data_IF_654606730255
#
_entry.id   IF_654606730255
#
_cell.length_a   1.000
_cell.length_b   1.000
_cell.length_c   1.000
_cell.angle_alpha   90.00
_cell.angle_beta   90.00
_cell.angle_gamma   90.00
#
_symmetry.space_group_name_H-M   'P 1'
#
loop_
_entity.id
_entity.type
_entity.pdbx_description
1 polymer ?
#
# COMPACT_ATOMS: atom_id res chain seq x y z
N UNK A 1 -2.55 -18.74 -16.22
CA UNK A 1 -2.86 -16.80 -16.00
C UNK A 1 -4.15 -17.10 -14.76
N UNK A 2 -5.26 -18.02 -14.92
CA UNK A 2 -6.33 -17.83 -14.28
C UNK A 2 -5.81 -18.27 -12.19
N UNK A 3 -5.39 -19.16 -12.22
CA UNK A 3 -5.04 -19.44 -10.62
C UNK A 3 -4.16 -18.91 -10.10
N UNK A 4 -3.08 -17.93 -10.80
CA UNK A 4 -2.38 -16.77 -9.76
C UNK A 4 -3.44 -16.21 -9.54
N UNK A 5 -4.19 -15.26 -10.56
CA UNK A 5 -5.53 -14.41 -9.78
C UNK A 5 -6.71 -15.33 -8.67
N UNK A 6 -6.99 -15.98 -9.33
CA UNK A 6 -7.92 -16.62 -8.28
C UNK A 6 -6.81 -16.91 -6.56
N UNK A 7 -5.64 -17.45 -6.58
CA UNK A 7 -4.91 -17.42 -5.03
C UNK A 7 -4.58 -15.71 -4.80
N UNK A 8 -4.93 -14.69 -5.54
CA UNK A 8 -4.14 -13.57 -5.03
C UNK A 8 -6.05 -12.97 -4.04
N UNK A 9 -6.94 -12.92 -5.32
CA UNK A 9 -8.26 -12.62 -4.72
C UNK A 9 -8.89 -13.23 -2.87
N UNK A 10 -8.40 -14.84 -3.05
CA UNK A 10 -8.35 -15.64 -1.71
C UNK A 10 -8.18 -14.71 -0.63
N UNK A 11 -6.38 -14.49 -0.99
CA UNK A 11 -5.63 -13.59 0.13
C UNK A 11 -6.66 -12.17 1.04
N UNK A 12 -7.34 -11.61 -0.16
CA UNK A 12 -8.19 -10.70 0.62
C UNK A 12 -9.22 -10.86 1.45
N UNK A 13 -9.88 -12.06 1.27
CA UNK A 13 -11.18 -12.60 1.95
C UNK A 13 -11.15 -12.80 3.60
N UNK A 14 -9.69 -13.30 4.02
CA UNK A 14 -9.41 -12.90 5.90
C UNK A 14 -8.42 -11.85 5.77
N UNK A 15 -8.44 -11.20 7.05
CA UNK A 15 -8.30 -10.01 7.80
C UNK A 15 -7.41 -10.67 8.93
N UNK A 16 -6.08 -10.18 9.18
CA UNK A 16 -5.65 -10.24 10.76
C UNK A 16 -6.44 -9.06 11.51
N UNK A 17 -6.24 -9.28 12.49
CA UNK A 17 -6.91 -8.70 13.73
C UNK A 17 -5.92 -8.08 14.82
N UNK A 18 -6.22 -7.14 15.76
CA UNK A 18 -5.56 -7.48 17.23
C UNK A 18 -4.61 -8.31 17.63
N UNK A 19 -5.25 -9.36 17.65
CA UNK A 19 -5.32 -10.27 18.36
C UNK A 19 -3.75 -11.16 17.68
N UNK A 20 -4.01 -11.41 16.36
CA UNK A 20 -2.84 -12.18 15.82
C UNK A 20 -1.84 -11.29 15.34
N UNK A 21 -1.41 -9.98 15.49
CA UNK A 21 -0.28 -9.66 15.78
C UNK A 21 0.46 -10.23 17.12
N UNK A 22 2.06 -9.95 17.08
CA UNK A 22 2.66 -10.27 15.85
C UNK A 22 2.59 -11.52 14.73
N UNK A 23 2.81 -10.72 13.04
CA UNK A 23 2.26 -11.51 12.41
C UNK A 23 4.14 -11.89 11.60
N UNK A 24 4.00 -13.27 11.56
CA UNK A 24 5.25 -13.60 11.12
C UNK A 24 5.42 -14.22 9.44
N UNK A 25 6.05 -13.44 9.08
CA UNK A 25 6.62 -14.03 7.76
C UNK A 25 8.20 -13.95 7.22
N UNK A 26 8.37 -14.80 6.41
CA UNK A 26 10.02 -15.44 6.36
C UNK A 26 10.44 -14.17 4.78
N UNK A 27 11.64 -14.28 4.81
CA UNK A 27 12.17 -13.77 3.77
C UNK A 27 11.13 -13.62 2.33
N UNK A 28 11.11 -12.74 1.39
CA UNK A 28 10.44 -13.05 -0.03
C UNK A 28 9.00 -13.29 0.21
N UNK A 29 8.17 -13.70 1.18
CA UNK A 29 6.44 -13.83 1.47
C UNK A 29 5.97 -12.84 0.87
N UNK A 30 4.80 -13.20 0.64
CA UNK A 30 4.44 -12.17 0.10
C UNK A 30 3.25 -11.20 1.46
N UNK A 31 3.10 -10.26 1.63
CA UNK A 31 2.11 -9.75 2.38
C UNK A 31 1.52 -8.95 1.55
N UNK A 32 -0.35 -9.42 1.79
CA UNK A 32 -1.02 -8.51 1.26
C UNK A 32 -2.09 -7.39 2.21
N UNK A 33 -1.97 -6.57 1.45
CA UNK A 33 -2.35 -5.58 2.67
C UNK A 33 -3.75 -4.59 1.44
N UNK A 34 -4.87 -4.38 2.50
CA UNK A 34 -6.52 -3.89 2.02
C UNK A 34 -6.45 -2.72 3.04
N UNK A 35 -6.46 -1.20 1.63
CA UNK A 35 -7.08 -0.05 2.59
C UNK A 35 -8.48 -0.13 2.10
N UNK A 36 -9.47 0.49 3.27
CA UNK A 36 -10.64 0.25 2.60
C UNK A 36 -10.86 1.84 3.99
N UNK A 37 -11.92 2.69 3.10
CA UNK A 37 -12.98 3.50 3.46
C UNK A 37 -13.85 3.18 4.26
N UNK A 38 -14.00 3.41 5.42
CA UNK A 38 -14.89 2.64 6.09
C UNK A 38 -16.30 3.81 6.59
N UNK A 39 -17.52 3.04 7.10
CA UNK A 39 -18.61 4.10 7.25
C UNK A 39 -18.83 5.33 6.05
N UNK A 40 -18.60 4.20 4.92
CA UNK A 40 -19.36 5.55 3.73
C UNK A 40 -19.89 4.34 2.65
N UNK A 41 -20.97 4.60 2.17
CA UNK A 41 -22.14 4.52 1.16
C UNK A 41 -21.88 5.38 -0.20
N UNK A 42 -21.36 6.23 -0.18
CA UNK A 42 -21.28 7.57 -2.00
C UNK A 42 -20.18 6.34 -2.57
N UNK A 43 -21.01 6.20 -3.69
CA UNK A 43 -20.49 5.41 -5.42
C UNK A 43 -19.22 6.25 -5.67
N UNK A 44 -19.15 7.64 -5.30
CA UNK A 44 -18.54 8.87 -6.24
C UNK A 44 -17.49 9.26 -5.37
N UNK A 45 -17.20 8.11 -4.14
CA UNK A 45 -15.74 8.64 -3.34
C UNK A 45 -15.17 7.46 -3.51
N UNK A 46 -13.95 7.82 -4.33
CA UNK A 46 -12.91 6.98 -4.73
C UNK A 46 -11.76 7.51 -3.72
N UNK A 47 -11.37 6.17 -2.91
CA UNK A 47 -10.17 6.01 -2.17
C UNK A 47 -8.71 5.95 -2.76
N UNK A 48 -8.38 6.70 -2.35
CA UNK A 48 -6.74 7.13 -3.06
C UNK A 48 -5.54 6.93 -1.98
N UNK A 49 -4.36 6.35 -2.31
CA UNK A 49 -3.24 5.77 -2.21
C UNK A 49 -2.08 6.94 -2.44
N UNK A 50 -1.67 7.87 -1.62
CA UNK A 50 -0.61 8.74 -1.68
C UNK A 50 0.58 7.52 -1.57
N UNK A 51 1.22 8.06 -0.34
CA UNK A 51 2.65 7.24 -0.11
C UNK A 51 2.32 5.98 0.46
N UNK A 52 2.73 4.70 0.41
CA UNK A 52 2.77 3.85 1.74
C UNK A 52 4.40 3.42 1.73
N UNK A 53 4.34 2.82 3.58
CA UNK A 53 5.89 2.65 3.51
C UNK A 53 6.01 1.89 4.94
N UNK A 54 7.16 1.46 4.85
CA UNK A 54 7.69 0.58 6.12
C UNK A 54 8.53 1.47 6.93
N UNK A 55 8.27 1.50 8.57
CA UNK A 55 9.03 1.43 9.41
C UNK A 55 9.42 0.41 10.50
N UNK A 56 10.59 0.44 10.90
CA UNK A 56 11.11 -0.73 11.69
C UNK A 56 10.38 -0.31 13.54
N UNK A 57 9.36 0.24 13.54
CA UNK A 57 8.52 1.07 14.95
C UNK A 57 7.34 1.37 14.16
N UNK A 58 6.60 1.55 15.32
CA UNK A 58 4.74 1.82 15.24
C UNK A 58 4.80 3.86 15.08
N UNK A 59 5.62 4.34 14.82
CA UNK A 59 5.46 5.97 14.34
C UNK A 59 5.56 5.80 12.82
N UNK A 60 4.77 6.30 12.53
CA UNK A 60 5.02 6.57 10.84
C UNK A 60 6.09 7.32 10.45
N UNK A 61 6.74 7.85 11.51
CA UNK A 61 7.61 9.18 11.00
C UNK A 61 8.67 8.62 11.65
N UNK A 62 9.44 7.69 11.88
CA UNK A 62 10.40 6.94 12.81
C UNK A 62 11.25 7.03 11.40
N UNK A 63 12.33 6.55 11.59
CA UNK A 63 13.50 6.65 10.58
C UNK A 63 14.33 5.54 10.51
N UNK A 64 14.88 4.62 9.53
CA UNK A 64 14.67 4.79 8.31
C UNK A 64 13.57 4.61 7.88
N UNK A 65 12.71 4.92 6.24
CA UNK A 65 11.80 4.56 5.71
C UNK A 65 12.04 4.00 4.59
N UNK A 66 11.31 3.09 4.32
CA UNK A 66 11.16 2.16 2.92
C UNK A 66 9.82 2.20 2.07
N UNK A 67 9.67 3.10 1.26
CA UNK A 67 8.70 3.02 0.55
C UNK A 67 8.14 1.97 -0.70
N UNK A 68 7.28 1.46 -0.37
CA UNK A 68 6.62 0.28 -1.19
C UNK A 68 5.40 0.97 -2.50
N UNK A 69 5.04 1.98 -2.31
CA UNK A 69 3.73 2.48 -2.96
C UNK A 69 4.63 4.03 -3.07
N UNK A 70 4.23 5.15 -4.17
CA UNK A 70 4.38 6.45 -3.97
C UNK A 70 3.46 6.76 -5.26
N UNK A 71 2.56 7.98 -4.69
CA UNK A 71 1.65 8.53 -5.80
C UNK A 71 0.91 7.56 -5.89
N UNK A 72 0.50 6.43 -5.37
CA UNK A 72 -0.32 5.32 -6.00
C UNK A 72 0.09 4.46 -6.58
N UNK A 73 1.39 4.43 -7.17
CA UNK A 73 1.90 3.52 -7.95
C UNK A 73 3.34 3.04 -6.93
N UNK A 74 3.50 1.22 -7.62
CA UNK A 74 4.29 0.51 -7.01
C UNK A 74 5.92 1.28 -6.89
N UNK A 75 6.44 1.58 -6.16
CA UNK A 75 8.36 1.84 -6.46
C UNK A 75 9.09 0.91 -7.43
N UNK A 76 9.45 1.89 -8.07
CA UNK A 76 10.74 1.06 -9.29
C UNK A 76 11.98 0.14 -8.25
N UNK A 77 12.28 0.72 -7.56
CA UNK A 77 12.91 0.22 -6.94
C UNK A 77 13.08 -0.91 -6.38
N UNK A 78 13.45 -2.38 -7.11
CA UNK A 78 13.43 -3.95 -7.59
C UNK A 78 13.55 -4.47 -6.00
N UNK A 79 13.70 -3.97 -4.95
CA UNK A 79 14.00 -4.31 -3.63
C UNK A 79 12.42 -4.94 -3.17
N UNK A 80 11.82 -4.43 -3.22
CA UNK A 80 10.35 -4.67 -2.49
C UNK A 80 9.60 -5.77 -3.12
N UNK A 81 9.65 -5.64 -4.71
CA UNK A 81 8.61 -6.75 -5.78
C UNK A 81 7.33 -5.99 -5.06
N UNK A 82 6.90 -4.70 -5.37
CA UNK A 82 5.49 -4.29 -4.67
C UNK A 82 4.55 -4.28 -6.09
N UNK A 83 3.08 -4.81 -5.90
CA UNK A 83 2.39 -4.95 -7.48
C UNK A 83 0.86 -4.18 -6.84
N UNK A 84 0.37 -3.62 -7.72
CA UNK A 84 -1.38 -3.21 -7.24
C UNK A 84 -1.76 -4.27 -7.41
N UNK A 85 -2.94 -4.64 -6.60
CA UNK A 85 -3.83 -5.12 -7.27
C UNK A 85 -5.06 -4.89 -7.26
N UNK A 86 -5.34 -4.80 -8.63
CA UNK A 86 -7.09 -4.89 -9.03
C UNK A 86 -7.86 -4.97 -8.52
N UNK A 87 -9.11 -3.95 -7.70
CA UNK A 87 -10.13 -4.33 -7.26
C UNK A 87 -10.92 -3.95 -8.20
N UNK A 88 -11.81 -5.51 -8.78
CA UNK A 88 -12.57 -4.94 -10.03
C UNK A 88 -14.02 -5.40 -9.29
N UNK A 89 -15.35 -5.25 -10.00
CA UNK A 89 -16.88 -5.47 -9.91
C UNK A 89 -17.01 -6.84 -9.72
N UNK A 90 -16.28 -7.79 -10.04
CA UNK A 90 -16.20 -9.10 -10.24
C UNK A 90 -16.03 -9.61 -8.88
N UNK A 91 -15.41 -8.69 -7.84
CA UNK A 91 -15.18 -9.30 -6.54
C UNK A 91 -16.25 -9.41 -5.38
N UNK A 92 -17.42 -9.08 -5.82
CA UNK A 92 -18.92 -9.30 -5.14
C UNK A 92 -18.37 -8.18 -3.76
N UNK A 93 -17.62 -6.95 -4.00
CA UNK A 93 -17.82 -6.05 -3.35
C UNK A 93 -18.60 -4.38 -3.12
N UNK A 94 -19.27 -4.40 -2.16
CA UNK A 94 -20.03 -3.42 -2.27
C UNK A 94 -18.81 -2.09 -2.33
N UNK A 95 -19.08 -1.16 -3.67
CA UNK A 95 -18.13 -0.19 -3.68
C UNK A 95 -17.02 -0.13 -3.57
N UNK A 96 -16.69 -0.87 -4.81
CA UNK A 96 -15.05 -1.19 -5.40
C UNK A 96 -13.95 0.01 -5.03
N UNK A 97 -14.44 0.90 -5.32
CA UNK A 97 -13.89 2.30 -5.85
C UNK A 97 -13.46 2.76 -4.34
N UNK A 98 -13.94 2.26 -2.80
CA UNK A 98 -13.59 2.47 -1.55
C UNK A 98 -12.72 1.87 -1.00
N UNK A 99 -11.77 0.58 -1.99
CA UNK A 99 -10.83 -0.35 -1.82
C UNK A 99 -9.75 0.01 -2.38
N UNK A 100 -8.19 -0.59 -1.68
CA UNK A 100 -7.00 -0.43 -2.30
C UNK A 100 -6.38 -1.48 -1.74
N UNK A 101 -5.84 -2.82 -3.09
CA UNK A 101 -4.93 -3.73 -2.37
C UNK A 101 -3.65 -3.16 -3.41
N UNK A 102 -2.95 -4.17 -2.46
CA UNK A 102 -1.18 -4.29 -2.94
C UNK A 102 -0.52 -5.24 -1.98
N UNK A 103 0.69 -5.64 -3.01
CA UNK A 103 1.28 -6.86 -1.83
C UNK A 103 2.45 -6.01 -2.04
N UNK A 104 3.68 -6.87 -1.29
CA UNK A 104 4.84 -6.59 -1.48
C UNK A 104 5.65 -8.15 -0.77
N UNK A 105 7.02 -8.22 -1.00
CA UNK A 105 7.71 -9.23 -0.88
C UNK A 105 7.90 -8.43 0.79
N UNK A 106 8.06 -9.96 1.54
CA UNK A 106 8.90 -9.00 3.04
C UNK A 106 10.39 -8.94 2.83
N UNK A 107 11.16 -8.13 3.23
CA UNK A 107 12.60 -8.10 3.42
C UNK A 107 12.85 -7.57 4.47
N UNK A 108 14.53 -7.32 4.61
CA UNK A 108 15.19 -7.18 6.04
C UNK A 108 15.53 -5.55 5.69
N UNK A 109 15.00 -5.26 7.21
CA UNK A 109 15.34 -3.69 7.57
C UNK A 109 16.87 -3.44 7.41
N UNK A 110 17.99 -3.08 6.74
CA UNK A 110 19.33 -2.14 6.74
C UNK A 110 19.31 -0.61 7.02
N UNK A 111 20.08 -1.18 7.69
CA UNK A 111 20.95 0.64 7.92
C UNK A 111 21.68 0.88 6.59
N UNK A 112 21.29 1.68 6.34
CA UNK A 112 21.91 2.40 4.61
C UNK A 112 23.50 2.67 4.57
N UNK A 113 23.90 2.90 6.21
CA UNK A 113 25.36 3.52 6.06
C UNK A 113 26.52 2.07 6.15
N UNK A 114 25.88 1.23 7.50
CA UNK A 114 26.23 -0.11 7.83
C UNK A 114 26.07 -1.00 7.25
N UNK A 115 24.78 -1.05 5.97
CA UNK A 115 24.47 -2.08 5.74
C UNK A 115 24.23 -3.70 6.55
N UNK A 116 23.84 -3.54 7.83
CA UNK A 116 23.84 -4.14 8.99
C UNK A 116 22.11 -4.50 9.00
N UNK A 117 21.47 -5.47 9.76
CA UNK A 117 19.77 -5.68 9.54
C UNK A 117 19.75 -4.47 10.91
N UNK A 118 18.72 -4.14 10.89
CA UNK A 118 18.54 -2.69 11.73
C UNK A 118 17.28 -3.61 12.70
N UNK A 119 16.23 -4.04 11.98
CA UNK A 119 14.76 -4.43 12.63
C UNK A 119 15.18 -5.77 11.97
N UNK A 120 14.30 -6.60 12.83
CA UNK A 120 13.41 -8.02 12.55
C UNK A 120 11.98 -7.81 12.32
N UNK A 121 10.86 -6.60 12.63
CA UNK A 121 9.62 -6.18 12.72
C UNK A 121 9.30 -5.26 12.14
N UNK A 122 8.76 -4.87 11.26
CA UNK A 122 8.53 -3.79 10.40
C UNK A 122 6.78 -3.53 10.72
N UNK A 123 6.60 -2.21 10.56
CA UNK A 123 5.10 -1.57 10.51
C UNK A 123 4.62 -0.80 9.45
N UNK A 124 3.55 -1.02 8.94
CA UNK A 124 3.23 -0.46 7.95
C UNK A 124 2.29 0.59 7.72
N UNK A 125 3.17 1.43 6.98
CA UNK A 125 2.36 2.64 7.27
C UNK A 125 1.60 3.39 5.54
N UNK A 126 0.27 3.78 5.48
CA UNK A 126 -0.18 4.64 3.86
C UNK A 126 -0.83 5.61 4.40
N UNK A 127 0.07 6.70 3.53
CA UNK A 127 -1.44 8.19 3.49
C UNK A 127 -2.19 7.93 2.70
N UNK A 128 -3.54 8.32 2.78
CA UNK A 128 -4.51 8.11 2.13
C UNK A 128 -5.67 9.42 2.24
N UNK A 129 -6.24 9.68 0.70
CA UNK A 129 -7.25 11.07 0.88
C UNK A 129 -8.39 9.93 -0.09
N UNK A 130 -9.35 11.43 0.04
CA UNK A 130 -10.83 10.27 -0.50
C UNK A 130 -10.80 11.31 -1.83
N UNK A 131 -11.31 10.76 -2.91
CA UNK A 131 -11.54 12.02 -4.31
C UNK A 131 -12.85 11.39 -4.49
N UNK A 132 -13.70 12.52 -5.11
CA UNK A 132 -14.93 12.51 -5.41
C UNK A 132 -14.64 12.62 -7.57
N UNK A 133 -15.17 11.15 -7.47
CA UNK A 133 -15.47 11.39 -9.08
C UNK A 133 -15.99 12.34 -9.63
N UNK A 134 -16.29 12.74 -10.68
CA UNK A 134 -16.93 13.44 -11.45
C UNK A 134 -16.68 13.49 -12.81
N UNK A 135 -17.33 14.16 -13.34
CA UNK A 135 -16.73 13.87 -15.29
C UNK A 135 -15.94 15.06 -15.41
N UNK A 136 -14.63 14.78 -15.94
CA UNK A 136 -13.18 15.48 -16.43
C UNK A 136 -12.42 15.42 -15.21
N UNK A 137 -12.91 14.48 -13.96
CA UNK A 137 -11.89 14.75 -12.47
C UNK A 137 -11.36 13.21 -12.87
N UNK A 138 -10.19 12.66 -12.79
CA UNK A 138 -9.60 11.22 -12.90
C UNK A 138 -9.07 11.62 -11.07
N UNK A 139 -9.91 9.83 -10.34
CA UNK A 139 -9.36 9.88 -9.29
C UNK A 139 -8.31 8.57 -8.97
N UNK A 140 -8.13 8.09 -10.39
CA UNK A 140 -6.86 6.64 -10.53
C UNK A 140 -5.33 7.42 -10.52
N UNK A 141 -4.83 6.79 -9.84
CA UNK A 141 -3.17 7.30 -10.54
C UNK A 141 -3.24 6.65 -11.70
N UNK A 142 -2.36 7.50 -12.33
CA UNK A 142 -1.47 7.46 -13.61
C UNK A 142 -0.24 6.62 -13.17
N UNK A 143 -0.04 5.64 -13.42
CA UNK A 143 1.52 4.69 -13.61
C UNK A 143 1.81 4.71 -14.90
N UNK A 144 2.46 5.36 -15.38
CA UNK A 144 3.09 5.77 -16.59
C UNK A 144 4.45 4.71 -16.37
N UNK A 145 4.26 4.10 -17.40
CA UNK A 145 5.38 2.89 -17.16
C UNK A 145 6.26 3.50 -18.85
N UNK A 146 6.79 4.97 -18.54
CA UNK A 146 7.80 5.34 -19.62
C UNK A 146 8.67 6.04 -18.88
N UNK A 147 10.11 6.32 -19.60
CA UNK A 147 11.13 6.96 -19.32
C UNK A 147 10.98 8.39 -18.11
N UNK A 148 11.55 8.86 -17.21
CA UNK A 148 11.89 10.51 -16.91
C UNK A 148 11.24 11.52 -17.71
N UNK A 149 10.22 12.36 -17.36
CA UNK A 149 10.85 13.77 -17.59
C UNK A 149 10.09 14.36 -16.30
N UNK A 150 11.48 15.16 -16.00
CA UNK A 150 11.19 15.24 -14.63
C UNK A 150 9.90 16.81 -15.08
N UNK A 151 8.61 16.32 -14.34
CA UNK A 151 7.46 17.17 -14.66
C UNK A 151 7.39 17.74 -13.13
N UNK A 152 8.04 18.58 -12.74
CA UNK A 152 7.39 18.95 -11.39
C UNK A 152 6.19 19.06 -11.27
N UNK A 153 5.51 18.41 -10.46
CA UNK A 153 4.29 18.15 -9.91
C UNK A 153 3.47 19.08 -9.74
N UNK A 154 2.65 19.88 -10.81
CA UNK A 154 2.40 20.99 -10.62
C UNK A 154 0.77 20.38 -10.31
N UNK A 155 0.39 20.93 -8.97
CA UNK A 155 -0.89 21.09 -8.01
C UNK A 155 -1.60 20.47 -7.38
N UNK A 156 -0.43 20.52 -6.37
CA UNK A 156 -1.13 19.99 -4.70
C UNK A 156 -1.71 20.87 -4.01
N UNK A 157 -2.24 22.10 -4.39
CA UNK A 157 -3.28 23.05 -3.68
C UNK A 157 -4.68 22.65 -3.39
N UNK A 158 -5.00 21.46 -3.93
CA UNK A 158 -6.42 21.20 -3.72
C UNK A 158 -6.57 19.28 -2.94
N UNK A 159 -5.19 19.00 -2.48
CA UNK A 159 -5.37 17.57 -2.00
C UNK A 159 -6.01 17.99 -0.71
N UNK A 160 -7.24 17.08 -0.28
CA UNK A 160 -7.69 16.76 0.68
C UNK A 160 -6.46 16.14 1.58
N UNK A 161 -7.45 16.81 3.46
CA UNK A 161 -6.33 16.04 4.39
C UNK A 161 -6.07 14.69 4.36
N UNK A 162 -4.41 14.10 3.74
CA UNK A 162 -4.10 13.04 4.46
C UNK A 162 -4.26 12.66 5.40
N UNK A 163 -4.96 11.39 5.09
CA UNK A 163 -5.29 10.25 7.02
C UNK A 163 -4.17 9.49 6.56
N UNK A 164 -2.94 9.15 7.80
CA UNK A 164 -2.21 8.10 7.79
C UNK A 164 -2.96 6.87 8.38
N UNK A 165 -2.91 5.78 7.72
CA UNK A 165 -3.66 4.49 8.51
C UNK A 165 -2.20 3.72 8.43
N UNK A 166 -1.92 3.03 9.71
CA UNK A 166 -0.99 1.93 10.35
C UNK A 166 -1.43 0.76 10.76
N UNK A 167 -0.55 -0.07 10.39
CA UNK A 167 -0.78 -1.48 11.15
C UNK A 167 0.50 -2.45 11.12
N UNK A 168 0.25 -3.29 12.11
CA UNK A 168 1.85 -4.13 12.49
C UNK A 168 1.95 -4.52 14.12
N UNK A 169 2.80 -5.41 14.83
CA UNK A 169 3.92 -5.54 13.85
C UNK A 169 3.73 -6.83 13.35
N UNK A 170 4.82 -6.58 11.75
CA UNK A 170 5.07 -7.71 11.01
C UNK A 170 6.46 -8.50 11.62
N UNK A 171 6.56 -9.46 11.91
CA UNK A 171 8.10 -10.26 12.32
C UNK A 171 8.63 -10.88 10.68
N UNK A 172 9.94 -10.46 10.73
CA UNK A 172 10.57 -11.47 9.71
C UNK A 172 11.70 -12.31 10.27
N UNK A 173 11.15 -13.12 10.14
CA UNK A 173 11.96 -14.72 10.12
C UNK A 173 12.54 -15.44 9.82
N UNK A 174 14.30 -15.64 9.62
CA UNK A 174 15.12 -16.20 8.74
C UNK A 174 15.23 -17.66 8.54
#
# INVERSE_FOLDING_TARGET
MSSSFEVVDAAYSSFYTKTDYPVTKILRDSVYVEVQLLKKTDSLLVLTLGRCWVTGGPNPSSLPQWEIITDGCPNKDDHYLSSLIPVVSSSGLDFPSHYRRFLFKMFTLVDRNSLQPLKKQVYIHCSTAVCQAMPGRNCEPSCASKMKRDVEAVDQMNAEPKIVASVGPVIMEQ
#
